data_IF_891203090987
#
_entry.id   IF_891203090987
#
_cell.length_a   1.000
_cell.length_b   1.000
_cell.length_c   1.000
_cell.angle_alpha   90.00
_cell.angle_beta   90.00
_cell.angle_gamma   90.00
#
_symmetry.space_group_name_H-M   'P 1'
#
loop_
_entity.id
_entity.type
_entity.pdbx_description
1 polymer ?
#
# COMPACT_ATOMS: atom_id res chain seq x y z
N UNK A 1 0.69 11.24 5.56
CA UNK A 1 1.67 11.36 4.49
C UNK A 1 2.89 9.99 4.75
N UNK A 2 2.87 9.41 6.33
CA UNK A 2 3.63 8.43 7.07
C UNK A 2 4.18 7.60 5.76
N UNK A 3 2.93 7.42 5.90
CA UNK A 3 2.89 5.35 5.18
C UNK A 3 4.17 5.44 3.96
N UNK A 4 3.43 6.27 2.69
CA UNK A 4 4.21 6.53 1.63
C UNK A 4 6.02 6.71 2.01
N UNK A 5 5.91 7.82 3.05
CA UNK A 5 7.21 8.23 3.24
C UNK A 5 8.00 6.82 3.79
N UNK A 6 7.52 6.09 4.70
CA UNK A 6 8.80 5.17 5.33
C UNK A 6 8.81 4.33 4.61
N UNK A 7 7.47 3.58 3.42
CA UNK A 7 7.37 2.78 2.59
C UNK A 7 8.71 2.93 1.43
N UNK A 8 8.94 4.41 1.19
CA UNK A 8 9.76 5.04 -0.20
C UNK A 8 11.41 4.55 1.10
N UNK A 9 11.56 5.31 2.02
CA UNK A 9 13.08 4.74 2.87
C UNK A 9 13.44 3.43 2.53
N UNK A 10 12.17 2.27 2.94
CA UNK A 10 12.42 0.69 2.79
C UNK A 10 12.83 0.52 1.57
N UNK A 11 12.35 1.35 0.32
CA UNK A 11 12.63 0.60 -0.92
C UNK A 11 14.24 1.54 -0.94
N UNK A 12 14.36 2.54 -0.40
CA UNK A 12 15.53 3.44 -1.55
C UNK A 12 16.94 2.55 -0.54
N UNK A 13 17.07 1.89 0.05
CA UNK A 13 17.95 1.25 0.73
C UNK A 13 18.56 0.63 0.22
N UNK A 14 20.14 0.83 -0.22
CA UNK A 14 20.60 0.06 -1.30
C UNK A 14 20.99 -1.03 -0.47
N UNK A 15 20.42 -2.62 -1.79
CA UNK A 15 20.30 -3.82 -1.28
C UNK A 15 18.73 -4.76 -1.58
N UNK A 16 17.67 -3.69 -1.20
CA UNK A 16 16.72 -4.14 -1.52
C UNK A 16 16.37 -5.62 -2.88
N UNK A 17 16.11 -6.75 -2.46
CA UNK A 17 16.10 -7.74 -3.32
C UNK A 17 14.24 -7.27 -3.97
N UNK A 18 14.04 -7.61 -5.28
CA UNK A 18 13.12 -7.91 -5.89
C UNK A 18 11.46 -8.34 -5.01
N UNK A 19 12.05 -8.97 -4.35
CA UNK A 19 11.17 -9.92 -3.28
C UNK A 19 10.69 -8.68 -2.30
N UNK A 20 11.51 -8.46 -1.62
CA UNK A 20 11.12 -7.25 -0.46
C UNK A 20 10.37 -5.82 -0.56
N UNK A 21 11.05 -5.79 -1.87
CA UNK A 21 10.11 -4.32 -3.07
C UNK A 21 8.90 -5.06 -3.23
N UNK A 22 8.36 -5.97 -3.90
CA UNK A 22 7.01 -6.74 -3.93
C UNK A 22 6.01 -6.83 -2.47
N UNK A 23 6.90 -7.10 -1.30
CA UNK A 23 6.36 -7.16 -0.26
C UNK A 23 5.94 -5.88 0.26
N UNK A 24 6.99 -5.00 0.48
CA UNK A 24 6.63 -3.23 0.37
C UNK A 24 5.49 -3.13 -0.26
N UNK A 25 5.57 -3.01 -1.22
CA UNK A 25 4.53 -2.24 -2.50
C UNK A 25 2.87 -3.59 -2.01
N UNK A 26 3.25 -4.59 -1.84
CA UNK A 26 1.99 -5.02 -1.15
C UNK A 26 0.91 -4.65 0.09
N UNK A 27 2.42 -4.17 0.91
CA UNK A 27 1.29 -3.70 2.04
C UNK A 27 1.21 -2.58 2.30
N UNK A 28 1.61 -1.65 1.35
CA UNK A 28 1.10 -0.39 0.62
C UNK A 28 -0.44 -0.36 0.07
N UNK A 29 -0.61 -1.71 -0.74
CA UNK A 29 -2.10 -2.11 -1.07
C UNK A 29 -3.00 -2.17 -0.30
N UNK A 30 -2.11 -2.70 0.26
CA UNK A 30 -3.32 -3.35 1.46
C UNK A 30 -3.67 -2.34 2.61
N UNK A 31 -2.61 -1.85 2.72
CA UNK A 31 -3.25 -0.60 3.78
C UNK A 31 -4.14 0.57 2.95
N UNK A 32 -4.45 1.01 1.40
CA UNK A 32 -5.17 1.89 1.01
C UNK A 32 -6.39 1.06 0.53
N UNK A 33 -6.38 -0.43 0.63
CA UNK A 33 -7.38 -1.22 0.35
C UNK A 33 -8.28 -0.87 1.81
N UNK A 34 -7.76 -0.95 2.46
CA UNK A 34 -8.23 -0.87 4.47
C UNK A 34 -8.81 0.33 4.37
N UNK A 35 -8.15 1.52 3.94
CA UNK A 35 -8.60 2.80 4.21
C UNK A 35 -9.73 2.43 3.25
N UNK A 36 -10.17 2.38 2.08
CA UNK A 36 -11.27 2.42 1.17
C UNK A 36 -12.69 1.95 1.70
N UNK A 37 -11.76 0.91 1.98
CA UNK A 37 -13.07 0.13 2.73
C UNK A 37 -13.63 0.94 4.02
N UNK A 38 -12.78 1.22 5.16
CA UNK A 38 -13.48 2.17 5.88
C UNK A 38 -13.62 3.27 5.57
N UNK A 39 -14.30 4.02 4.36
CA UNK A 39 -14.36 5.30 3.85
C UNK A 39 -13.16 6.62 4.64
N UNK A 40 -12.13 5.82 4.84
CA UNK A 40 -10.94 7.23 5.73
C UNK A 40 -10.89 7.79 5.11
N UNK A 41 -10.79 9.29 6.15
CA UNK A 41 -10.93 10.58 5.40
C UNK A 41 -9.89 11.13 6.59
N UNK A 42 -8.62 11.74 6.13
CA UNK A 42 -7.38 12.09 6.88
C UNK A 42 -8.07 13.52 7.31
N UNK A 43 -7.29 13.32 8.98
CA UNK A 43 -7.47 14.49 9.70
C UNK A 43 -6.94 15.87 8.99
N UNK A 44 -5.98 15.81 8.33
CA UNK A 44 -5.56 17.22 7.52
C UNK A 44 -6.56 17.31 6.33
N UNK A 45 -7.11 16.33 5.72
CA UNK A 45 -8.02 16.91 4.61
C UNK A 45 -8.90 17.19 5.42
N UNK A 46 -9.84 16.96 6.42
CA UNK A 46 -11.10 17.55 6.61
C UNK A 46 -10.80 18.93 7.35
N UNK A 47 -9.26 19.32 8.17
CA UNK A 47 -9.19 20.44 8.47
C UNK A 47 -8.73 21.30 6.94
N UNK A 48 -8.33 21.12 6.07
CA UNK A 48 -8.29 21.74 4.92
C UNK A 48 -9.23 22.27 4.30
N UNK A 49 -9.97 21.36 4.10
CA UNK A 49 -11.75 21.64 3.03
C UNK A 49 -12.99 21.83 4.57
N UNK A 50 -12.53 22.45 5.56
CA UNK A 50 -12.97 22.60 6.72
C UNK A 50 -14.80 21.49 6.62
N UNK A 51 -14.10 20.85 6.70
CA UNK A 51 -15.39 19.15 6.62
C UNK A 51 -16.64 19.83 7.84
N UNK A 52 -17.41 19.90 6.95
CA UNK A 52 -18.86 19.67 7.96
C UNK A 52 -20.35 19.10 7.27
N UNK A 53 -21.16 19.01 7.35
CA UNK A 53 -22.37 17.95 6.91
C UNK A 53 -22.44 18.40 5.19
N UNK A 54 -22.45 19.47 5.02
CA UNK A 54 -22.75 20.09 3.55
C UNK A 54 -21.84 19.58 2.69
N UNK A 55 -20.73 19.37 2.99
CA UNK A 55 -19.44 18.83 2.09
C UNK A 55 -18.74 17.61 2.37
N UNK A 56 -19.42 17.07 3.72
CA UNK A 56 -18.92 15.26 4.01
C UNK A 56 -19.21 14.80 2.71
N UNK A 57 -20.47 14.20 2.24
CA UNK A 57 -20.33 13.19 0.66
C UNK A 57 -19.68 13.22 -0.21
N UNK A 58 -19.55 14.40 -0.57
CA UNK A 58 -18.09 15.38 -1.81
C UNK A 58 -17.54 14.86 -1.38
N UNK A 59 -16.78 15.05 -0.37
CA UNK A 59 -15.20 14.99 -0.03
C UNK A 59 -15.03 13.57 0.15
N UNK A 60 -15.96 12.72 0.98
CA UNK A 60 -15.59 11.29 1.16
C UNK A 60 -15.59 10.61 -0.66
N UNK A 61 -16.65 10.92 -1.36
CA UNK A 61 -16.45 10.82 -2.73
C UNK A 61 -15.01 11.28 -3.45
N UNK A 62 -14.53 12.17 -3.20
CA UNK A 62 -13.65 12.43 -4.00
C UNK A 62 -12.11 11.66 -2.99
N UNK A 63 -12.15 11.13 -1.94
CA UNK A 63 -11.25 10.35 -1.34
C UNK A 63 -11.37 9.35 -1.69
N UNK A 64 -12.35 8.76 -1.34
CA UNK A 64 -12.63 7.51 -2.12
C UNK A 64 -11.86 7.04 -4.03
N UNK A 65 -12.28 8.08 -4.70
CA UNK A 65 -11.13 8.34 -5.85
C UNK A 65 -9.94 8.17 -5.92
N UNK A 66 -9.19 9.11 -4.80
CA UNK A 66 -8.08 8.98 -5.08
C UNK A 66 -7.37 7.73 -3.97
N UNK A 67 -8.15 6.61 -3.24
CA UNK A 67 -8.03 5.70 -3.42
C UNK A 67 -7.67 4.51 -5.03
N UNK A 68 -9.30 4.50 -5.31
CA UNK A 68 -9.15 4.06 -6.51
C UNK A 68 -7.82 3.84 -7.52
N UNK A 69 -7.46 5.52 -7.75
CA UNK A 69 -6.48 5.84 -8.37
C UNK A 69 -5.19 5.16 -8.26
N UNK A 70 -4.89 5.57 -6.69
CA UNK A 70 -4.16 5.05 -5.94
C UNK A 70 -3.70 3.82 -6.55
N UNK A 71 -4.70 2.78 -6.23
CA UNK A 71 -4.45 1.58 -6.30
C UNK A 71 -4.37 1.08 -7.99
N UNK A 72 -4.83 1.76 -8.59
CA UNK A 72 -4.59 1.37 -10.07
C UNK A 72 -3.30 1.84 -10.16
N UNK A 73 -3.29 2.86 -9.80
CA UNK A 73 -1.15 2.79 -10.13
C UNK A 73 -0.67 1.74 -9.83
N UNK A 74 -0.86 1.94 -8.60
CA UNK A 74 0.20 1.12 -7.75
C UNK A 74 -0.16 -0.43 -8.54
N UNK A 75 -1.35 -1.15 -9.13
CA UNK A 75 -1.60 -2.15 -9.79
C UNK A 75 -1.30 -2.46 -10.95
N UNK A 76 -1.13 -1.05 -11.64
CA UNK A 76 -0.23 -1.08 -12.81
C UNK A 76 1.35 -1.21 -12.94
N UNK A 77 1.94 -0.75 -12.09
CA UNK A 77 3.31 -0.80 -11.49
C UNK A 77 3.96 -2.30 -11.04
N UNK A 78 3.02 -2.90 -10.32
CA UNK A 78 3.37 -3.88 -9.64
C UNK A 78 2.83 -5.66 -10.29
N UNK A 79 2.09 -5.42 -12.02
CA UNK A 79 2.31 -6.06 -12.52
C UNK A 79 3.24 -7.06 -13.45
N UNK A 80 4.06 -6.62 -13.33
CA UNK A 80 4.84 -7.44 -13.83
C UNK A 80 5.85 -8.02 -12.72
N UNK A 81 5.44 -7.89 -11.30
CA UNK A 81 6.38 -8.09 -10.16
C UNK A 81 5.87 -9.62 -9.85
N UNK A 82 4.63 -9.72 -10.57
CA UNK A 82 4.18 -11.41 -10.56
C UNK A 82 4.67 -12.60 -10.72
N UNK A 83 5.64 -12.60 -12.24
CA UNK A 83 6.62 -13.17 -12.08
C UNK A 83 8.00 -13.32 -11.08
N UNK A 84 8.00 -12.64 -10.21
CA UNK A 84 8.70 -12.87 -9.42
C UNK A 84 8.31 -13.09 -8.08
N UNK A 85 7.18 -13.64 -8.00
CA UNK A 85 6.82 -14.27 -7.09
C UNK A 85 6.86 -15.74 -6.65
N UNK A 86 7.75 -16.46 -8.03
CA UNK A 86 8.73 -17.68 -7.18
C UNK A 86 9.82 -17.08 -6.81
N UNK A 87 10.21 -15.97 -6.33
CA UNK A 87 11.52 -16.34 -5.47
C UNK A 87 10.95 -15.20 -3.89
N UNK A 88 9.61 -15.30 -3.96
CA UNK A 88 8.71 -14.91 -2.48
C UNK A 88 9.56 -15.79 -1.00
N UNK A 89 10.20 -17.29 -1.76
CA UNK A 89 10.71 -17.78 -0.58
C UNK A 89 11.96 -17.33 -0.10
N UNK A 90 12.77 -16.15 -1.01
CA UNK A 90 14.23 -15.46 -0.28
C UNK A 90 13.73 -14.42 0.50
N UNK A 91 12.21 -13.94 0.85
CA UNK A 91 11.79 -13.56 1.82
C UNK A 91 11.78 -13.64 3.38
N UNK A 92 12.15 -14.94 3.02
CA UNK A 92 11.66 -15.91 4.58
C UNK A 92 12.46 -16.20 5.63
N UNK A 93 12.56 -14.89 6.97
CA UNK A 93 13.20 -14.97 7.77
C UNK A 93 13.17 -15.77 8.88
N UNK A 94 12.41 -16.85 8.78
CA UNK A 94 12.06 -17.73 9.32
C UNK A 94 12.71 -18.93 8.71
N UNK A 95 13.84 -20.30 9.79
CA UNK A 95 14.08 -21.22 8.79
C UNK A 95 12.85 -22.06 9.14
N UNK A 96 12.92 -22.80 7.87
CA UNK A 96 11.54 -23.91 7.49
C UNK A 96 12.08 -24.67 7.83
N UNK A 97 10.93 -25.51 8.65
CA UNK A 97 10.73 -26.65 9.43
C UNK A 97 11.01 -27.47 8.27
N UNK A 98 11.69 -27.75 7.73
CA UNK A 98 11.59 -29.39 7.06
C UNK A 98 11.19 -30.72 7.56
N UNK A 99 10.18 -31.09 8.00
CA UNK A 99 9.99 -32.16 8.39
C UNK A 99 10.13 -33.20 7.29
N UNK A 100 11.76 -33.90 7.82
CA UNK A 100 12.08 -34.80 6.91
C UNK A 100 11.48 -35.95 6.41
N UNK A 101 11.31 -36.47 5.63
CA UNK A 101 10.06 -38.17 5.66
C UNK A 101 11.16 -39.42 5.73
#
# INVERSE_FOLDING_TARGET
>A
MYVFHSKIEIMEKENNSISEISSILLSVENALHERKQQEFLPLKVKEIFNYNQSNASNLKKEMLNVYDHGLYYLKKWTANFDQFNCLKWMSFNTKPLWTGT
#
